data_IF_080921878647
#
_entry.id   IF_080921878647
#
_cell.length_a   1.000
_cell.length_b   1.000
_cell.length_c   1.000
_cell.angle_alpha   90.00
_cell.angle_beta   90.00
_cell.angle_gamma   90.00
#
_symmetry.space_group_name_H-M   'P 1'
#
loop_
_entity.id
_entity.type
_entity.pdbx_description
1 polymer ?
#
# COMPACT_ATOMS: atom_id res chain seq x y z
N UNK A 1 -10.17 12.08 12.28
CA UNK A 1 -10.73 12.54 11.48
C UNK A 1 -10.62 11.41 9.85
N UNK A 2 -9.71 10.03 10.23
CA UNK A 2 -9.91 9.05 8.89
C UNK A 2 -10.92 7.89 9.96
N UNK A 3 -11.04 7.64 10.59
CA UNK A 3 -12.42 6.99 11.20
C UNK A 3 -13.31 7.29 10.41
N UNK A 4 -14.11 8.88 10.69
CA UNK A 4 -15.43 9.70 9.85
C UNK A 4 -15.06 9.32 8.42
N UNK A 5 -13.62 9.26 7.72
CA UNK A 5 -13.86 8.97 6.36
C UNK A 5 -13.66 7.27 6.26
N UNK A 6 -13.47 6.45 6.99
CA UNK A 6 -13.43 5.43 7.04
C UNK A 6 -14.90 4.62 6.87
N UNK A 7 -15.66 4.78 7.41
CA UNK A 7 -17.16 4.63 7.26
C UNK A 7 -17.95 5.56 6.32
N UNK A 8 -17.75 6.77 5.81
CA UNK A 8 -18.06 7.32 5.01
C UNK A 8 -17.69 6.25 3.84
N UNK A 9 -16.60 5.81 3.93
CA UNK A 9 -16.09 4.93 2.36
C UNK A 9 -16.63 3.55 2.56
N UNK A 10 -16.89 3.03 3.68
CA UNK A 10 -17.85 1.71 3.70
C UNK A 10 -19.04 2.09 3.20
N UNK A 11 -19.66 3.31 3.69
CA UNK A 11 -20.89 3.14 3.02
C UNK A 11 -21.05 3.69 1.85
N UNK A 12 -19.88 4.03 0.86
CA UNK A 12 -20.58 4.55 -0.44
C UNK A 12 -19.91 2.81 -1.34
N UNK A 13 -18.89 2.28 -0.49
CA UNK A 13 -18.52 1.19 -1.15
C UNK A 13 -19.35 -0.27 -0.93
N UNK A 14 -20.41 0.26 0.04
CA UNK A 14 -21.05 -0.92 0.18
C UNK A 14 -22.12 -1.39 -0.91
N UNK A 15 -22.62 -1.41 -1.90
CA UNK A 15 -23.13 -1.79 -3.11
C UNK A 15 -21.91 -2.78 -3.89
N UNK A 16 -21.49 -2.08 -4.23
CA UNK A 16 -20.31 -2.94 -4.88
C UNK A 16 -19.65 -4.30 -4.14
N UNK A 17 -19.28 -4.39 -2.28
CA UNK A 17 -18.86 -5.12 -1.73
C UNK A 17 -20.58 -6.02 -1.65
N UNK A 18 -21.98 -5.50 -1.60
CA UNK A 18 -22.90 -6.22 -2.02
C UNK A 18 -23.20 -7.36 -3.36
N UNK A 19 -22.80 -6.74 -4.45
CA UNK A 19 -22.68 -7.22 -5.74
C UNK A 19 -21.31 -8.13 -5.55
N UNK A 20 -20.29 -8.13 -4.91
CA UNK A 20 -18.86 -9.05 -4.92
C UNK A 20 -19.27 -10.15 -4.33
N UNK A 21 -20.18 -10.24 -3.10
CA UNK A 21 -20.63 -11.04 -2.66
C UNK A 21 -21.46 -11.99 -3.24
N UNK A 22 -22.38 -11.24 -3.78
CA UNK A 22 -23.51 -12.18 -4.60
C UNK A 22 -23.28 -12.85 -5.38
N UNK A 23 -22.05 -12.35 -6.25
CA UNK A 23 -21.24 -13.52 -7.57
C UNK A 23 -20.59 -14.66 -6.72
N UNK A 24 -20.09 -14.72 -5.42
CA UNK A 24 -20.04 -15.55 -4.35
C UNK A 24 -18.65 -15.05 -4.28
N UNK A 25 -17.90 -13.66 -4.12
CA UNK A 25 -16.83 -13.37 -4.15
C UNK A 25 -16.23 -13.33 -2.48
N UNK A 26 -15.04 -14.25 -1.93
CA UNK A 26 -14.77 -14.00 -0.67
C UNK A 26 -14.05 -13.13 -0.74
N UNK A 27 -13.07 -12.39 1.02
CA UNK A 27 -12.57 -11.67 1.09
C UNK A 27 -10.68 -11.89 0.46
N UNK A 28 -10.36 -13.24 1.09
CA UNK A 28 -9.53 -14.10 0.10
C UNK A 28 -9.19 -13.67 -1.13
N UNK A 29 -10.24 -14.22 -1.86
CA UNK A 29 -10.11 -14.42 -3.47
C UNK A 29 -10.18 -12.68 -3.58
N UNK A 30 -10.77 -11.61 -3.16
CA UNK A 30 -10.62 -10.66 -3.44
C UNK A 30 -9.31 -9.82 -3.09
N UNK A 31 -8.14 -9.99 -1.75
CA UNK A 31 -6.87 -10.27 -1.62
C UNK A 31 -6.30 -10.52 -2.64
N UNK A 32 -6.48 -11.81 -3.66
CA UNK A 32 -5.59 -12.57 -4.54
C UNK A 32 -5.83 -11.46 -6.01
N UNK A 33 -6.86 -11.04 -6.21
CA UNK A 33 -6.95 -10.38 -7.28
C UNK A 33 -6.31 -9.11 -6.87
N UNK A 34 -6.30 -8.33 -6.12
CA UNK A 34 -5.77 -7.12 -5.47
C UNK A 34 -3.78 -7.65 -6.04
N UNK A 35 -3.42 -8.69 -5.57
CA UNK A 35 -1.92 -8.99 -5.20
C UNK A 35 -1.60 -8.97 -7.02
N UNK A 36 -3.21 -10.07 -7.79
CA UNK A 36 -2.55 -10.57 -9.08
C UNK A 36 -2.49 -8.70 -9.72
N UNK A 37 -3.56 -7.59 -9.63
CA UNK A 37 -3.40 -6.59 -10.40
C UNK A 37 -2.10 -5.85 -9.65
N UNK A 38 -1.65 -5.93 -8.35
CA UNK A 38 0.10 -5.18 -8.14
C UNK A 38 1.12 -6.02 -8.91
N UNK A 39 0.93 -7.01 -9.18
CA UNK A 39 2.07 -7.81 -10.01
C UNK A 39 1.83 -7.37 -11.26
N UNK A 40 0.80 -7.10 -11.59
CA UNK A 40 0.59 -6.90 -13.48
C UNK A 40 1.35 -5.44 -13.82
N UNK A 41 0.48 -4.12 -12.61
CA UNK A 41 1.02 -3.10 -12.57
C UNK A 41 2.70 -2.75 -12.49
N UNK A 42 3.41 -3.81 -11.04
CA UNK A 42 4.91 -3.72 -11.58
C UNK A 42 5.43 -4.11 -12.75
N UNK A 43 4.92 -4.81 -13.59
CA UNK A 43 5.34 -5.52 -14.60
C UNK A 43 5.30 -4.56 -15.92
N UNK A 44 4.24 -3.65 -15.75
CA UNK A 44 3.87 -2.58 -16.58
C UNK A 44 4.93 -1.17 -16.47
N UNK A 45 5.02 -1.11 -14.95
CA UNK A 45 6.00 0.07 -15.03
C UNK A 45 7.01 -0.42 -14.98
N UNK A 46 7.67 -1.60 -14.88
CA UNK A 46 9.07 -1.97 -15.65
C UNK A 46 9.28 -1.78 -17.26
N UNK A 47 8.08 -2.13 -18.55
CA UNK A 47 8.36 -1.86 -19.41
C UNK A 47 7.53 -0.55 -19.86
N UNK A 48 7.76 0.82 -18.54
CA UNK A 48 7.09 1.89 -19.46
C UNK A 48 8.10 2.96 -19.76
N UNK A 49 9.65 2.95 -20.13
CA UNK A 49 10.59 3.40 -20.57
C UNK A 49 10.24 3.07 -22.22
N UNK A 50 9.71 1.69 -22.23
CA UNK A 50 9.71 1.16 -24.02
C UNK A 50 8.15 1.79 -24.10
N UNK A 51 7.09 2.40 -23.93
CA UNK A 51 5.72 3.08 -24.25
C UNK A 51 5.10 3.31 -23.05
N UNK A 52 5.44 4.91 -23.13
CA UNK A 52 4.95 5.94 -22.06
C UNK A 52 3.26 5.48 -21.39
N UNK A 53 2.77 5.23 -22.54
CA UNK A 53 1.26 4.84 -22.08
C UNK A 53 1.03 3.55 -20.81
N UNK A 54 2.16 2.88 -20.51
CA UNK A 54 2.33 1.93 -20.04
C UNK A 54 2.46 2.16 -18.47
N UNK A 55 2.79 3.76 -18.32
CA UNK A 55 2.84 4.43 -16.71
C UNK A 55 1.70 4.55 -16.72
N UNK A 56 0.55 4.43 -17.41
CA UNK A 56 -0.90 4.75 -17.16
C UNK A 56 -1.38 3.60 -16.69
N UNK A 57 -1.53 2.46 -17.70
CA UNK A 57 -1.55 1.55 -17.16
C UNK A 57 -1.58 0.42 -15.88
N UNK A 58 -0.03 0.78 -15.79
CA UNK A 58 0.51 0.34 -14.47
C UNK A 58 -0.03 1.14 -13.30
N UNK A 59 -0.38 2.57 -13.40
CA UNK A 59 -0.91 3.12 -12.52
C UNK A 59 -2.51 3.03 -12.43
N UNK A 60 -3.27 2.21 -13.58
CA UNK A 60 -4.85 2.39 -13.05
C UNK A 60 -4.49 0.74 -12.54
N UNK A 61 -3.96 -0.44 -12.81
CA UNK A 61 -3.66 -1.56 -12.17
C UNK A 61 -3.36 -1.53 -10.70
N UNK A 62 -2.78 -0.50 -10.36
CA UNK A 62 -2.41 -0.03 -9.02
C UNK A 62 -3.65 0.46 -8.00
N UNK A 63 -4.58 1.30 -8.84
CA UNK A 63 -5.60 1.98 -8.60
C UNK A 63 -6.22 0.71 -8.09
N UNK A 64 -6.52 -0.39 -9.05
CA UNK A 64 -7.52 -1.54 -9.23
C UNK A 64 -6.84 -2.34 -7.90
N UNK A 65 -6.07 -2.39 -7.52
CA UNK A 65 -4.96 -3.47 -6.57
C UNK A 65 -5.97 -2.76 -4.93
N UNK A 66 -5.06 -1.55 -4.95
CA UNK A 66 -5.58 -0.65 -3.58
C UNK A 66 -7.30 -0.63 -3.39
N UNK A 67 -8.33 -0.86 -5.15
CA UNK A 67 -9.81 -0.50 -4.60
C UNK A 67 -9.88 -1.88 -4.10
N UNK A 68 -9.42 -3.35 -4.28
CA UNK A 68 -9.75 -4.66 -4.01
C UNK A 68 -9.19 -4.69 -2.34
N UNK A 69 -8.23 -4.28 -1.90
CA UNK A 69 -7.59 -4.15 -0.40
C UNK A 69 -8.82 -3.40 0.68
N UNK A 70 -9.51 -2.67 -0.06
CA UNK A 70 -10.66 -1.82 0.39
C UNK A 70 -11.20 -2.63 0.65
N UNK A 71 -11.97 -3.40 -0.59
CA UNK A 71 -13.06 -4.02 -0.45
C UNK A 71 -13.44 -5.42 -0.08
N UNK A 72 -12.52 -5.86 0.36
CA UNK A 72 -11.91 -7.33 0.93
C UNK A 72 -12.12 -7.21 2.21
N UNK A 73 -11.74 -6.22 3.20
CA UNK A 73 -11.68 -5.61 4.33
C UNK A 73 -13.44 -5.27 4.73
N UNK A 74 -13.93 -4.79 3.93
CA UNK A 74 -15.16 -4.28 3.80
C UNK A 74 -15.91 -5.56 3.72
N UNK A 75 -16.10 -6.42 2.86
CA UNK A 75 -16.82 -8.08 2.65
C UNK A 75 -16.30 -8.28 3.91
N UNK A 76 -15.29 -8.63 4.73
CA UNK A 76 -14.63 -9.37 5.94
C UNK A 76 -15.65 -8.72 6.96
N UNK A 77 -15.60 -7.95 7.14
CA UNK A 77 -16.40 -7.01 8.21
C UNK A 77 -18.27 -7.41 8.20
N UNK A 78 -18.14 -6.74 7.10
CA UNK A 78 -20.04 -6.69 6.40
C UNK A 78 -20.56 -8.04 6.43
N UNK A 79 -19.81 -9.10 6.41
CA UNK A 79 -20.50 -10.35 6.28
C UNK A 79 -20.15 -11.48 7.11
N UNK A 80 -19.09 -11.12 7.99
CA UNK A 80 -18.61 -11.40 9.59
C UNK A 80 -17.83 -12.82 9.26
N UNK A 81 -16.56 -12.58 7.91
CA UNK A 81 -15.77 -13.19 7.29
C UNK A 81 -14.49 -12.93 7.79
N UNK A 82 -14.20 -12.36 9.10
CA UNK A 82 -13.24 -11.94 9.38
C UNK A 82 -12.47 -12.85 10.48
N UNK A 83 -11.26 -13.05 10.00
CA UNK A 83 -10.62 -14.53 10.57
C UNK A 83 -8.90 -13.88 10.91
N UNK A 84 -8.37 -14.60 11.83
CA UNK A 84 -6.86 -13.85 12.16
C UNK A 84 -6.34 -15.15 10.99
N UNK A 85 -6.20 -15.89 10.30
CA UNK A 85 -5.43 -16.14 8.59
C UNK A 85 -5.66 -15.14 7.77
N UNK A 86 -6.81 -14.56 7.43
CA UNK A 86 -7.31 -13.95 6.40
C UNK A 86 -6.45 -12.40 7.05
N UNK A 87 -6.93 -11.93 8.41
CA UNK A 87 -5.53 -10.59 8.65
C UNK A 87 -3.67 -10.75 8.54
N UNK A 88 -4.02 -12.38 8.63
CA UNK A 88 -2.08 -12.26 8.29
C UNK A 88 -1.95 -12.42 7.28
N UNK A 89 -2.76 -13.29 6.38
CA UNK A 89 -2.79 -12.94 4.60
C UNK A 89 -2.55 -11.73 3.95
N UNK A 90 -3.60 -11.01 4.34
CA UNK A 90 -3.95 -9.94 3.86
C UNK A 90 -2.52 -8.59 3.99
N UNK A 91 -1.95 -9.40 5.42
CA UNK A 91 -0.89 -8.34 5.34
C UNK A 91 0.20 -8.69 4.97
N UNK A 92 0.97 -10.46 4.50
CA UNK A 92 1.69 -10.71 4.02
C UNK A 92 1.33 -10.10 2.44
N UNK A 93 0.62 -10.12 1.70
CA UNK A 93 0.07 -9.64 0.66
C UNK A 93 0.27 -8.43 0.29
N UNK A 94 0.22 -7.91 1.08
CA UNK A 94 0.42 -5.83 0.66
C UNK A 94 1.75 -5.93 0.98
N UNK A 95 2.74 -6.76 1.36
CA UNK A 95 4.23 -6.54 1.64
C UNK A 95 4.29 -6.86 0.27
N UNK A 96 4.22 -8.56 -0.48
CA UNK A 96 4.40 -9.16 -1.62
C UNK A 96 3.47 -7.39 -2.65
N UNK A 97 2.75 -7.01 -2.60
CA UNK A 97 2.53 -6.01 -3.85
C UNK A 97 3.33 -4.28 -3.48
N UNK A 98 2.98 -4.25 -2.56
CA UNK A 98 4.27 -3.09 -2.56
C UNK A 98 5.49 -3.29 -2.62
N UNK A 99 6.16 -4.40 -2.63
CA UNK A 99 7.68 -4.73 -3.20
C UNK A 99 7.52 -4.88 -4.58
N UNK A 100 6.32 -5.67 -5.12
CA UNK A 100 6.36 -5.71 -6.87
C UNK A 100 6.73 -4.32 -7.25
N UNK A 101 6.03 -3.49 -6.86
CA UNK A 101 5.28 -2.39 -7.81
C UNK A 101 6.74 -1.54 -7.62
N UNK A 102 7.28 -1.26 -6.84
CA UNK A 102 8.55 -0.39 -5.90
C UNK A 102 9.57 -1.37 -7.22
N UNK A 103 9.76 -2.75 -7.03
CA UNK A 103 11.05 -3.47 -8.06
C UNK A 103 10.57 -2.97 -9.20
N UNK A 104 9.00 -3.25 -9.39
CA UNK A 104 9.06 -2.65 -11.15
C UNK A 104 9.84 -1.21 -11.37
N UNK A 105 9.22 -0.54 -10.92
CA UNK A 105 10.00 1.18 -11.54
C UNK A 105 11.32 1.14 -10.79
N UNK A 106 11.86 0.22 -10.22
CA UNK A 106 13.81 0.32 -10.31
C UNK A 106 13.87 -0.02 -11.58
N UNK A 107 13.29 -1.43 -11.68
CA UNK A 107 13.95 -1.94 -13.40
C UNK A 107 13.39 -1.53 -14.16
N UNK A 108 12.59 -0.52 -13.93
CA UNK A 108 11.92 0.11 -15.32
C UNK A 108 12.83 1.55 -15.23
N UNK A 109 14.02 1.41 -14.43
CA UNK A 109 14.50 2.74 -14.63
C UNK A 109 13.88 4.19 -14.67
N UNK A 110 12.63 4.13 -13.50
CA UNK A 110 11.87 5.04 -13.96
C UNK A 110 12.07 6.34 -12.24
N UNK A 111 13.19 5.89 -11.85
CA UNK A 111 14.10 6.19 -10.18
C UNK A 111 15.49 5.86 -10.66
N UNK A 112 15.92 6.76 -9.94
CA UNK A 112 17.26 6.40 -9.21
C UNK A 112 17.21 5.22 -8.37
N UNK A 113 18.02 3.98 -8.61
CA UNK A 113 17.78 2.61 -8.01
C UNK A 113 18.39 2.95 -6.29
N UNK A 114 19.15 3.69 -6.12
CA UNK A 114 19.32 3.99 -4.42
C UNK A 114 18.22 4.57 -3.76
N UNK A 115 17.89 5.28 -4.28
CA UNK A 115 16.59 6.15 -3.63
C UNK A 115 15.00 5.10 -4.24
N UNK A 116 14.99 4.57 -5.21
CA UNK A 116 13.85 3.13 -4.92
C UNK A 116 13.95 2.47 -4.38
N UNK A 117 15.72 1.96 -3.73
CA UNK A 117 15.94 0.77 -2.92
C UNK A 117 15.79 1.12 -1.25
N UNK A 118 15.84 2.75 -1.13
CA UNK A 118 15.61 3.49 0.45
C UNK A 118 13.93 3.30 0.44
N UNK A 119 13.22 3.83 -0.41
CA UNK A 119 11.75 3.63 -0.48
C UNK A 119 11.23 2.95 -0.54
N UNK A 120 11.57 1.20 -0.90
CA UNK A 120 11.13 0.09 -0.34
C UNK A 120 11.34 -0.83 0.83
N UNK A 121 12.84 -0.35 1.31
CA UNK A 121 13.11 -0.74 2.51
C UNK A 121 12.25 -0.03 3.28
N UNK A 122 12.01 1.70 3.26
CA UNK A 122 11.03 2.18 4.48
C UNK A 122 9.68 1.05 4.18
N UNK A 123 9.57 1.00 3.39
CA UNK A 123 7.86 0.73 3.09
C UNK A 123 7.82 -0.60 3.89
N UNK A 124 8.72 -1.49 3.50
CA UNK A 124 9.02 -2.76 4.47
C UNK A 124 8.91 -2.13 6.47
N UNK A 125 10.07 -1.58 6.25
CA UNK A 125 9.92 -1.19 7.74
C UNK A 125 9.00 -0.22 8.31
N UNK A 126 7.96 0.01 7.82
CA UNK A 126 7.31 0.96 8.37
C UNK A 126 6.25 -0.16 8.73
N UNK A 127 5.62 -0.62 7.84
CA UNK A 127 4.84 -2.26 8.52
C UNK A 127 5.23 -2.72 9.24
N UNK A 128 6.72 -3.17 9.73
CA UNK A 128 7.27 -4.26 10.30
C UNK A 128 7.13 -3.58 11.43
N UNK A 129 7.90 -2.40 11.90
CA UNK A 129 7.91 -1.57 13.30
C UNK A 129 6.29 -1.75 13.75
N UNK A 130 5.63 -0.94 13.01
CA UNK A 130 4.49 -1.24 14.05
C UNK A 130 3.71 -2.50 14.53
N UNK A 131 3.82 -3.81 13.36
CA UNK A 131 3.86 -5.20 13.69
C UNK A 131 4.38 -5.45 15.15
N UNK A 132 6.14 -5.26 14.77
CA UNK A 132 6.38 -5.39 16.16
C UNK A 132 6.43 -4.86 17.53
N UNK A 133 6.01 -3.61 17.58
CA UNK A 133 5.37 -2.94 18.38
C UNK A 133 4.02 -3.17 19.29
N UNK A 134 3.37 -3.59 18.08
CA UNK A 134 1.87 -4.14 18.47
C UNK A 134 2.31 -5.49 19.06
N UNK A 135 3.03 -6.30 18.83
CA UNK A 135 3.13 -7.79 19.45
C UNK A 135 4.08 -7.54 20.90
N UNK A 136 4.57 -6.68 21.02
CA UNK A 136 5.17 -6.53 22.79
C UNK A 136 4.09 -5.80 23.52
N UNK A 137 3.14 -5.40 22.80
CA UNK A 137 1.82 -5.25 23.64
C UNK A 137 1.96 -2.99 23.36
N UNK A 138 2.38 -2.51 22.54
CA UNK A 138 2.34 -1.12 22.51
C UNK A 138 1.54 -0.92 21.27
N UNK A 139 0.18 -0.40 21.67
CA UNK A 139 -0.88 0.15 20.48
C UNK A 139 0.21 1.39 19.53
N UNK A 140 0.06 1.02 17.99
CA UNK A 140 0.43 2.08 17.00
C UNK A 140 0.16 2.48 16.21
N UNK A 141 -1.46 2.14 16.34
CA UNK A 141 -2.57 3.27 15.45
C UNK A 141 -1.96 4.58 15.42
N UNK A 142 -2.23 5.24 14.27
CA UNK A 142 -1.78 6.83 13.96
C UNK A 142 -0.58 7.49 14.48
N UNK A 143 -0.23 6.59 14.47
CA UNK A 143 1.62 6.88 14.83
C UNK A 143 2.68 6.61 13.50
N UNK A 144 2.97 7.61 12.94
CA UNK A 144 3.94 7.97 11.74
C UNK A 144 3.10 9.13 10.82
N UNK A 145 4.10 10.12 9.95
CA UNK A 145 3.61 10.63 8.86
C UNK A 145 3.06 9.78 7.85
N UNK A 146 3.62 8.64 7.32
CA UNK A 146 3.56 8.07 6.15
C UNK A 146 2.75 6.73 6.51
N UNK A 147 1.75 6.39 6.40
CA UNK A 147 0.60 5.13 6.74
C UNK A 147 0.81 4.17 4.83
N UNK A 148 0.35 3.39 5.07
CA UNK A 148 0.36 2.24 3.62
C UNK A 148 -0.99 3.20 2.40
N UNK A 149 -1.72 3.49 2.97
CA UNK A 149 -2.78 4.46 2.08
C UNK A 149 -1.80 5.72 1.27
N UNK A 150 -1.81 6.82 2.37
CA UNK A 150 -0.69 7.58 2.03
C UNK A 150 0.56 7.43 0.97
N UNK A 151 1.04 6.38 1.29
CA UNK A 151 2.50 6.14 -0.17
C UNK A 151 1.25 5.64 -1.48
N UNK A 152 0.75 5.16 -1.28
CA UNK A 152 0.19 4.47 -2.47
C UNK A 152 -0.52 5.67 -3.26
N UNK A 153 -1.27 6.47 -2.25
CA UNK A 153 -1.61 7.63 -3.24
C UNK A 153 -0.38 8.83 -3.70
N UNK A 154 0.58 8.85 -2.61
CA UNK A 154 2.04 9.68 -3.27
C UNK A 154 2.18 9.28 -4.35
N UNK A 155 2.72 7.41 -4.66
CA UNK A 155 2.96 6.49 -5.84
C UNK A 155 1.89 7.18 -7.11
N UNK A 156 0.96 6.63 -6.59
CA UNK A 156 0.11 6.86 -8.07
C UNK A 156 -0.21 8.06 -8.78
N UNK A 157 0.11 9.06 -7.45
CA UNK A 157 -0.18 10.55 -8.71
C UNK A 157 0.90 11.11 -8.68
N UNK A 158 2.30 10.78 -8.29
CA UNK A 158 3.81 11.24 -9.13
C UNK A 158 3.51 10.38 -10.44
N UNK A 159 3.28 9.21 -10.19
CA UNK A 159 2.87 7.92 -11.74
C UNK A 159 2.60 9.08 -12.48
N UNK A 160 0.68 9.41 -12.30
CA UNK A 160 -0.06 10.21 -13.05
C UNK A 160 0.74 11.24 -13.77
N UNK A 161 1.54 12.51 -12.65
CA UNK A 161 2.74 13.24 -13.32
C UNK A 161 3.29 13.09 -14.06
N UNK A 162 3.84 11.78 -13.75
CA UNK A 162 5.64 11.43 -14.69
C UNK A 162 5.11 11.12 -16.17
N UNK A 163 3.62 10.44 -16.32
CA UNK A 163 3.18 10.64 -17.77
C UNK A 163 3.31 12.20 -18.55
N UNK A 164 2.91 13.27 -17.84
CA UNK A 164 3.31 14.10 -18.40
C UNK A 164 4.79 14.95 -18.64
N UNK A 165 5.42 14.44 -17.08
CA UNK A 165 7.11 14.89 -17.26
C UNK A 165 7.74 13.73 -16.08
N UNK A 166 8.14 13.29 -16.80
CA UNK A 166 8.65 12.14 -16.33
C UNK A 166 9.74 12.02 -14.75
N UNK A 167 10.70 12.82 -14.31
CA UNK A 167 11.33 13.53 -13.49
C UNK A 167 10.24 13.57 -12.53
N UNK A 168 9.17 13.40 -12.45
CA UNK A 168 8.04 13.53 -10.85
C UNK A 168 8.07 12.48 -10.05
N UNK A 169 7.94 11.19 -10.76
CA UNK A 169 8.00 9.77 -10.70
C UNK A 169 9.54 9.54 -9.48
N UNK A 170 10.64 10.32 -10.05
CA UNK A 170 11.45 9.60 -9.36
C UNK A 170 11.72 10.96 -7.90
N UNK A 171 11.17 12.25 -8.24
CA UNK A 171 11.18 13.18 -7.18
C UNK A 171 9.84 12.23 -6.22
N UNK A 172 9.05 11.61 -6.11
CA UNK A 172 8.14 10.78 -5.53
C UNK A 172 8.79 9.78 -4.69
N UNK A 173 9.49 8.91 -5.69
CA UNK A 173 10.10 8.22 -4.95
C UNK A 173 10.76 8.63 -4.13
N UNK A 174 12.00 9.76 -3.93
CA UNK A 174 12.87 10.74 -3.33
C UNK A 174 12.09 10.77 -1.86
N UNK A 175 11.35 11.51 -2.39
CA UNK A 175 10.04 12.00 -1.12
C UNK A 175 9.27 10.51 0.02
N UNK A 176 8.87 9.46 -1.06
CA UNK A 176 8.26 7.98 -0.52
C UNK A 176 9.52 7.34 0.86
N UNK A 177 10.68 7.73 0.03
CA UNK A 177 11.99 7.40 0.65
C UNK A 177 12.41 7.65 2.00
N UNK A 178 12.51 9.10 2.04
CA UNK A 178 12.45 9.83 3.02
C UNK A 178 11.49 9.96 3.97
N UNK A 179 10.30 10.09 3.61
CA UNK A 179 9.23 10.10 4.23
C UNK A 179 9.05 8.70 5.41
N UNK A 180 9.15 7.50 4.40
CA UNK A 180 9.05 6.19 5.26
C UNK A 180 9.53 5.68 6.20
N UNK A 181 11.20 6.25 6.10
CA UNK A 181 12.00 5.64 6.70
C UNK A 181 12.38 7.14 8.20
N UNK A 182 11.86 8.47 7.42
CA UNK A 182 11.48 9.00 9.11
C UNK A 182 10.66 8.34 9.84
N UNK A 183 9.38 7.94 9.13
CA UNK A 183 8.04 7.31 9.89
C UNK A 183 8.39 6.16 10.91
N UNK A 184 9.55 5.19 10.62
CA UNK A 184 10.45 4.04 10.98
C UNK A 184 10.81 4.91 12.50
N UNK A 185 12.14 6.23 12.15
CA UNK A 185 12.69 6.61 13.20
C UNK A 185 11.44 6.74 14.37
N UNK A 186 10.08 7.92 13.44
CA UNK A 186 9.18 8.21 14.93
C UNK A 186 8.90 7.25 15.54
N UNK A 187 8.72 5.85 14.69
CA UNK A 187 8.03 4.83 15.23
C UNK A 187 8.64 4.00 16.53
N UNK A 188 9.73 3.83 16.03
CA UNK A 188 11.05 3.43 17.05
C UNK A 188 11.22 4.64 18.13
N UNK A 189 11.68 5.95 18.14
CA UNK A 189 11.34 6.85 19.21
C UNK A 189 10.37 6.40 20.32
N UNK A 190 9.34 6.39 19.66
CA UNK A 190 7.30 6.50 20.55
C UNK A 190 7.38 5.09 21.51
N UNK A 191 8.23 3.99 20.35
CA UNK A 191 8.21 2.38 21.33
C UNK A 191 9.15 3.03 21.95
N UNK A 192 10.52 3.19 22.04
CA UNK A 192 11.50 3.16 23.15
C UNK A 192 10.68 4.07 24.34
N UNK A 193 10.30 5.26 23.97
CA UNK A 193 9.21 5.91 25.18
C UNK A 193 8.76 5.43 25.94
N UNK A 194 7.59 4.66 25.44
CA UNK A 194 6.25 4.24 25.86
C UNK A 194 7.10 2.45 26.69
N UNK A 195 8.36 2.45 26.11
CA UNK A 195 8.93 0.97 27.00
C UNK A 195 9.77 1.47 28.08
N UNK A 196 10.16 2.74 28.43
CA UNK A 196 10.99 3.63 29.86
C UNK A 196 9.55 4.14 30.57
N UNK A 197 8.70 4.38 30.22
CA UNK A 197 7.59 4.61 30.80
C UNK A 197 6.39 3.50 31.77
N UNK A 198 6.71 2.21 31.15
CA UNK A 198 6.92 0.98 32.12
C UNK A 198 7.34 0.14 32.83
#
# INVERSE_FOLDING_TARGET
MLSKLKEKVQTLLYAEARMAHKIGLTPNIVSLLGILFSMLSAIFFSLSLNERWFLLLATTLLMISGFCDILDGILARTYQQESIFGSFFDSLLDRYSDSAVYIGIIIGGLCDPLWGLLALTGSLLVSYSRSKAESIGIKMMSIGIMERAERLIFLMASSIIAFFWLPALNIGIIALAILSNLTVLERGLYTYKMLKTK
#
